data_IF_833711576000
#
_entry.id   IF_833711576000
#
_cell.length_a   1.000
_cell.length_b   1.000
_cell.length_c   1.000
_cell.angle_alpha   90.00
_cell.angle_beta   90.00
_cell.angle_gamma   90.00
#
_symmetry.space_group_name_H-M   'P 1'
#
loop_
_entity.id
_entity.type
_entity.pdbx_description
1 polymer ?
#
# COMPACT_ATOMS: atom_id res chain seq x y z
N UNK A 1 7.22 -5.75 3.12
CA UNK A 1 6.49 -5.11 1.79
C UNK A 1 6.25 -3.76 1.98
N UNK A 2 6.85 -3.02 0.53
CA UNK A 2 6.71 -1.18 0.80
C UNK A 2 5.26 -1.08 0.47
N UNK A 3 4.99 0.70 0.51
CA UNK A 3 3.73 0.45 -0.20
C UNK A 3 3.73 1.67 -0.68
N UNK A 4 2.43 2.61 -1.74
CA UNK A 4 2.61 3.79 -2.15
C UNK A 4 3.13 5.15 -1.73
N UNK A 5 4.22 6.17 -2.42
CA UNK A 5 5.16 5.53 -3.58
C UNK A 5 6.32 5.19 -3.65
N UNK A 6 6.35 3.87 -2.70
CA UNK A 6 7.47 3.18 -2.37
C UNK A 6 7.93 2.21 -3.44
N UNK A 7 9.68 2.30 -2.58
CA UNK A 7 9.90 0.70 -3.62
C UNK A 7 10.42 0.09 -2.31
N UNK A 8 11.68 -0.91 -2.86
CA UNK A 8 12.05 -1.92 -2.16
C UNK A 8 13.14 -1.18 -1.49
N UNK A 9 13.56 -0.11 -1.44
CA UNK A 9 14.73 0.57 -1.63
C UNK A 9 14.29 1.56 0.05
N UNK A 10 12.68 1.83 0.79
CA UNK A 10 12.65 2.54 1.26
C UNK A 10 13.31 1.52 2.93
N UNK A 11 13.41 0.15 2.96
CA UNK A 11 13.92 -0.76 3.79
C UNK A 11 15.50 -0.79 3.88
N UNK A 12 16.10 -0.43 3.30
CA UNK A 12 17.89 -0.56 3.15
C UNK A 12 18.17 -0.46 4.25
N UNK A 13 17.35 0.68 5.10
CA UNK A 13 17.89 1.04 6.56
C UNK A 13 17.54 0.06 7.38
N UNK A 14 16.58 -0.76 7.36
CA UNK A 14 16.11 -1.60 8.50
C UNK A 14 16.75 -3.11 8.22
N UNK A 15 17.18 -3.55 7.14
CA UNK A 15 17.39 -4.95 6.14
C UNK A 15 19.10 -4.64 7.20
N UNK A 16 20.01 -4.28 7.43
CA UNK A 16 21.11 -4.54 8.11
C UNK A 16 21.39 -4.92 8.92
N UNK A 17 20.26 -4.28 10.16
CA UNK A 17 20.01 -4.55 11.25
C UNK A 17 20.05 -6.00 11.72
N UNK A 18 18.45 -6.11 10.47
CA UNK A 18 17.68 -7.27 10.50
C UNK A 18 18.84 -8.62 10.08
N UNK A 19 19.97 -7.95 9.32
CA UNK A 19 21.21 -9.38 8.68
C UNK A 19 21.88 -9.38 9.82
N UNK A 20 22.32 -8.37 10.49
CA UNK A 20 23.41 -9.00 11.26
C UNK A 20 22.69 -9.64 12.76
N UNK A 21 21.15 -9.56 12.77
CA UNK A 21 20.58 -10.31 13.79
C UNK A 21 20.23 -12.16 13.00
N UNK A 22 20.77 -12.69 12.31
CA UNK A 22 21.30 -13.58 11.50
C UNK A 22 19.60 -13.83 10.50
N UNK A 23 19.55 -13.13 10.05
CA UNK A 23 18.27 -13.31 9.20
C UNK A 23 18.72 -12.87 7.85
N UNK A 24 18.15 -13.60 7.10
CA UNK A 24 17.87 -13.26 5.50
C UNK A 24 17.07 -12.40 5.23
N UNK A 25 17.22 -10.77 4.69
CA UNK A 25 16.25 -10.21 4.46
C UNK A 25 16.07 -9.67 3.39
N UNK A 26 14.85 -9.93 2.60
CA UNK A 26 14.33 -9.52 1.32
C UNK A 26 13.40 -8.51 1.17
N UNK A 27 13.25 -7.67 0.46
CA UNK A 27 12.82 -6.97 0.30
C UNK A 27 12.41 -6.52 -1.53
N UNK A 28 11.32 -7.09 -1.94
CA UNK A 28 10.92 -6.91 -3.23
C UNK A 28 10.09 -5.40 -3.71
N UNK A 29 10.83 -5.25 -5.07
CA UNK A 29 9.52 -4.36 -5.60
C UNK A 29 8.28 -4.94 -5.71
N UNK A 30 6.89 -4.59 -5.11
CA UNK A 30 5.92 -5.47 -5.64
C UNK A 30 5.60 -5.08 -6.98
N UNK A 31 4.43 -6.14 -7.64
CA UNK A 31 3.77 -6.08 -8.09
C UNK A 31 3.26 -4.71 -9.26
N UNK A 32 3.58 -4.19 -10.39
CA UNK A 32 3.23 -2.83 -10.92
C UNK A 32 4.26 -1.47 -10.02
N UNK A 33 5.16 -2.15 -9.51
CA UNK A 33 6.22 -1.21 -9.23
C UNK A 33 7.76 -1.17 -9.66
N UNK A 34 8.48 -0.53 -10.03
CA UNK A 34 10.29 -0.63 -9.82
C UNK A 34 10.67 -1.37 -10.48
N UNK A 35 11.28 -2.04 -10.65
CA UNK A 35 11.81 -3.44 -11.69
C UNK A 35 11.59 -4.69 -11.38
N UNK A 36 9.83 -5.15 -11.20
CA UNK A 36 9.24 -6.07 -11.48
C UNK A 36 8.66 -5.81 -12.47
N UNK A 37 8.77 -7.07 -12.97
CA UNK A 37 7.93 -7.52 -14.76
C UNK A 37 6.67 -8.19 -14.54
N UNK A 38 6.77 -8.55 -15.88
CA UNK A 38 5.36 -9.27 -16.18
C UNK A 38 3.88 -9.11 -15.60
N UNK A 39 3.77 -7.76 -15.98
CA UNK A 39 2.25 -7.16 -15.37
C UNK A 39 1.83 -6.18 -16.57
N UNK A 40 0.72 -5.99 -16.96
CA UNK A 40 0.27 -4.85 -18.28
C UNK A 40 0.32 -3.54 -17.17
N UNK A 41 1.24 -2.37 -18.25
CA UNK A 41 0.91 -1.08 -17.80
C UNK A 41 -0.13 -0.32 -18.15
N UNK A 42 -1.22 -0.99 -18.91
CA UNK A 42 -2.41 -0.52 -19.65
C UNK A 42 -3.27 -0.28 -18.86
N UNK A 43 -3.47 1.27 -18.57
CA UNK A 43 -4.39 1.76 -17.79
C UNK A 43 -5.74 1.27 -18.01
N UNK A 44 -6.32 0.50 -18.98
CA UNK A 44 -7.69 0.12 -19.91
C UNK A 44 -7.83 -1.52 -19.31
N UNK A 45 -6.30 -2.04 -19.23
CA UNK A 45 -6.39 -3.63 -18.74
C UNK A 45 -6.88 -4.20 -17.65
N UNK A 46 -6.79 -5.50 -17.64
CA UNK A 46 -7.61 -6.67 -16.61
C UNK A 46 -6.60 -5.99 -15.38
N UNK A 47 -7.61 -5.59 -14.05
CA UNK A 47 -7.38 -5.40 -13.03
C UNK A 47 -7.20 -6.33 -12.05
N UNK A 48 -7.83 -7.39 -12.67
CA UNK A 48 -7.75 -9.24 -11.60
C UNK A 48 -6.23 -9.53 -11.19
N UNK A 49 -5.27 -9.26 -12.03
CA UNK A 49 -3.65 -9.30 -11.71
C UNK A 49 -3.23 -8.37 -10.17
N UNK A 50 -3.83 -7.20 -10.33
CA UNK A 50 -3.50 -6.80 -9.20
C UNK A 50 -4.42 -6.95 -7.62
N UNK A 51 -5.39 -8.20 -7.62
CA UNK A 51 -5.85 -7.83 -6.25
C UNK A 51 -5.00 -9.11 -5.53
N UNK A 52 -5.12 -8.87 -3.90
CA UNK A 52 -4.40 -8.63 -2.78
C UNK A 52 -3.94 -10.06 -2.70
N UNK A 53 -5.22 -11.30 -3.70
CA UNK A 53 -4.55 -12.60 -3.46
C UNK A 53 -3.54 -12.59 -4.04
N UNK A 54 -3.16 -12.32 -5.32
CA UNK A 54 -2.67 -12.51 -6.48
C UNK A 54 -1.13 -11.74 -5.81
N UNK A 55 -1.37 -10.24 -4.90
CA UNK A 55 -0.06 -10.36 -4.18
C UNK A 55 0.83 -11.17 -3.44
N UNK A 56 -0.36 -11.81 -2.38
CA UNK A 56 -0.33 -12.77 -1.85
C UNK A 56 0.58 -14.31 -2.48
N UNK A 57 0.46 -14.54 -3.39
CA UNK A 57 0.48 -15.31 -4.42
C UNK A 57 1.83 -15.15 -4.74
N UNK A 58 2.29 -13.66 -5.52
CA UNK A 58 3.91 -13.53 -5.50
C UNK A 58 4.46 -13.53 -4.47
N UNK A 59 4.20 -13.15 -2.73
CA UNK A 59 4.88 -13.15 -1.52
C UNK A 59 5.10 -14.90 -1.70
N UNK A 60 4.62 -15.67 -1.72
CA UNK A 60 4.52 -17.03 -1.71
C UNK A 60 5.06 -17.92 -2.88
N UNK A 61 5.20 -17.12 -4.00
CA UNK A 61 5.98 -17.49 -4.99
C UNK A 61 7.73 -17.14 -5.05
N UNK A 62 7.99 -16.11 -4.13
CA UNK A 62 8.80 -15.68 -4.21
C UNK A 62 10.05 -16.58 -3.03
N UNK A 63 9.50 -16.91 -1.92
CA UNK A 63 9.34 -17.47 -0.50
C UNK A 63 10.11 -18.74 -1.32
N UNK A 64 9.38 -19.18 -2.12
CA UNK A 64 9.69 -20.85 -2.36
C UNK A 64 10.42 -20.86 -3.71
N UNK A 65 11.05 -19.52 -4.40
CA UNK A 65 11.85 -19.63 -5.85
C UNK A 65 13.09 -19.29 -5.22
N UNK A 66 13.42 -18.80 -3.83
CA UNK A 66 14.45 -18.64 -3.50
C UNK A 66 14.60 -19.63 -1.97
N UNK A 67 14.16 -20.82 -2.76
CA UNK A 67 14.44 -22.41 -1.93
C UNK A 67 13.89 -22.52 -0.30
N UNK A 68 13.12 -21.29 0.11
CA UNK A 68 12.75 -21.69 1.42
C UNK A 68 11.04 -21.87 1.41
N UNK A 69 11.10 -22.85 2.49
CA UNK A 69 9.06 -23.16 2.69
C UNK A 69 8.27 -23.11 3.59
N UNK A 70 9.73 -21.45 4.70
CA UNK A 70 9.13 -21.01 5.55
C UNK A 70 9.80 -19.45 5.73
N UNK A 71 9.44 -18.41 6.22
CA UNK A 71 9.79 -17.47 7.00
C UNK A 71 9.68 -16.83 7.97
N UNK A 72 10.57 -16.41 8.86
CA UNK A 72 10.17 -15.50 10.21
C UNK A 72 9.29 -14.91 10.54
N UNK A 73 9.38 -14.21 9.87
CA UNK A 73 8.26 -12.93 9.44
C UNK A 73 7.72 -12.12 8.11
N UNK A 74 6.76 -11.78 7.94
CA UNK A 74 6.61 -11.13 6.87
C UNK A 74 6.55 -9.07 7.54
N UNK A 75 6.95 -7.98 7.00
CA UNK A 75 6.84 -6.56 7.29
C UNK A 75 5.86 -5.99 6.03
N UNK A 76 4.76 -5.81 6.83
CA UNK A 76 4.32 -4.56 5.56
C UNK A 76 4.24 -3.13 6.42
N UNK A 77 4.06 -1.98 4.98
CA UNK A 77 4.23 -0.49 5.48
C UNK A 77 3.22 -0.36 4.10
N UNK A 78 1.75 0.69 4.74
CA UNK A 78 1.27 1.57 3.71
C UNK A 78 0.78 0.16 3.56
N UNK A 79 0.46 0.28 2.06
CA UNK A 79 -0.10 -0.70 1.23
C UNK A 79 0.27 -2.07 1.21
N UNK A 80 1.30 -2.17 1.76
CA UNK A 80 2.42 -3.69 2.18
C UNK A 80 1.65 -4.12 3.72
N UNK A 81 0.96 -3.34 4.64
CA UNK A 81 0.27 -4.05 5.33
C UNK A 81 -0.74 -5.01 4.91
N UNK A 82 -1.92 -4.87 4.33
CA UNK A 82 -3.10 -5.46 4.15
C UNK A 82 -2.21 -6.78 3.59
N UNK A 83 -0.86 -6.32 2.48
CA UNK A 83 -0.73 -7.88 1.40
C UNK A 83 0.29 -8.62 2.84
N UNK A 84 0.49 -8.25 3.70
CA UNK A 84 1.05 -8.80 5.42
C UNK A 84 0.46 -9.25 5.87
N UNK A 85 -0.53 -9.09 5.88
CA UNK A 85 -1.64 -9.20 6.70
C UNK A 85 -2.63 -10.76 6.51
N UNK A 86 -2.34 -10.75 4.59
CA UNK A 86 -3.38 -11.55 4.19
C UNK A 86 -2.33 -12.65 4.15
N UNK A 87 -1.37 -12.47 3.87
CA UNK A 87 0.08 -13.59 3.69
C UNK A 87 -0.34 -14.48 5.21
N UNK A 88 0.14 -13.50 5.99
CA UNK A 88 0.10 -14.33 7.44
C UNK A 88 -1.69 -14.87 8.62
N UNK A 89 -2.29 -14.37 7.20
CA UNK A 89 -4.18 -15.45 7.69
C UNK A 89 -3.83 -16.53 6.66
N UNK A 90 -3.58 -16.42 5.57
CA UNK A 90 -4.24 -17.60 4.37
C UNK A 90 -2.89 -18.47 4.53
N UNK A 91 -1.82 -18.29 4.94
CA UNK A 91 -0.55 -18.99 5.22
C UNK A 91 0.22 -19.11 6.39
N UNK A 92 0.00 -19.51 7.38
CA UNK A 92 0.74 -19.19 8.65
C UNK A 92 1.35 -19.94 8.38
N UNK A 93 1.61 -20.76 8.05
CA UNK A 93 2.76 -22.09 7.67
C UNK A 93 4.12 -21.61 7.04
N UNK A 94 3.35 -20.69 5.99
CA UNK A 94 5.01 -20.06 5.21
C UNK A 94 4.92 -18.77 6.22
N UNK A 95 4.49 -18.10 6.86
CA UNK A 95 4.30 -16.35 7.10
C UNK A 95 4.19 -16.67 8.30
N UNK A 96 5.06 -17.36 9.61
CA UNK A 96 5.49 -17.19 10.96
C UNK A 96 4.70 -15.72 11.82
N UNK A 97 5.26 -15.19 11.25
CA UNK A 97 5.15 -13.53 12.35
C UNK A 97 4.64 -12.55 10.87
N UNK A 98 4.02 -11.35 11.91
CA UNK A 98 3.56 -10.47 10.66
C UNK A 98 3.88 -9.28 11.44
N UNK A 99 4.47 -8.28 10.86
CA UNK A 99 4.33 -6.50 11.11
C UNK A 99 3.47 -5.46 10.55
N UNK A 100 2.38 -5.27 10.59
CA UNK A 100 1.47 -4.14 9.96
C UNK A 100 2.21 -2.63 10.54
N UNK A 101 2.35 -1.58 9.81
CA UNK A 101 2.94 -0.58 9.94
C UNK A 101 1.93 0.58 8.98
N UNK A 102 1.66 1.97 9.94
CA UNK A 102 0.96 2.41 9.19
C UNK A 102 -0.82 2.38 8.69
N UNK A 103 -0.88 0.61 8.31
CA UNK A 103 -2.21 0.86 7.70
C UNK A 103 -2.95 -0.16 8.77
N UNK A 104 -3.63 -0.22 9.51
CA UNK A 104 -4.58 -1.29 9.98
C UNK A 104 -5.25 -2.17 9.73
N UNK A 105 -5.17 -3.40 9.80
CA UNK A 105 -6.20 -4.77 8.92
C UNK A 105 -7.02 -4.86 9.85
N UNK A 106 -8.38 -4.79 9.40
CA UNK A 106 -9.76 -4.87 9.67
C UNK A 106 -10.32 -6.11 9.69
N UNK A 107 -9.28 -6.97 9.25
CA UNK A 107 -9.79 -8.76 9.17
C UNK A 107 -10.43 -8.70 7.50
N UNK A 108 -10.89 -10.08 6.96
CA UNK A 108 -11.81 -10.02 6.38
C UNK A 108 -12.94 -9.46 5.91
N UNK A 109 -13.46 -9.06 4.95
CA UNK A 109 -14.62 -8.56 4.56
C UNK A 109 -15.66 -9.55 5.19
N UNK A 110 -16.84 -8.92 6.04
CA UNK A 110 -17.75 -9.56 6.71
C UNK A 110 -18.30 -10.21 5.44
N UNK A 111 -18.64 -11.76 5.01
CA UNK A 111 -19.86 -12.51 3.89
C UNK A 111 -20.85 -12.42 4.26
N UNK A 112 -21.86 -11.58 3.94
CA UNK A 112 -23.28 -11.76 3.74
C UNK A 112 -23.76 -13.33 3.54
N UNK A 113 -24.07 -13.68 4.16
CA UNK A 113 -25.28 -14.83 4.07
C UNK A 113 -26.25 -14.72 3.50
N UNK A 114 -26.76 -13.29 3.38
CA UNK A 114 -27.89 -13.24 3.05
C UNK A 114 -28.04 -11.36 2.69
N UNK A 115 -27.61 -11.86 0.94
CA UNK A 115 -27.04 -10.20 0.13
C UNK A 115 -28.13 -9.41 0.14
N UNK A 116 -29.38 -9.82 -0.07
CA UNK A 116 -30.51 -8.77 -0.07
C UNK A 116 -30.67 -8.09 1.29
N UNK A 117 -29.78 -8.22 2.46
CA UNK A 117 -30.49 -7.67 3.64
C UNK A 117 -28.98 -6.70 4.02
N UNK A 118 -27.98 -6.97 3.42
CA UNK A 118 -26.74 -6.03 3.35
C UNK A 118 -26.66 -4.76 2.21
N UNK A 119 -27.79 -4.34 1.65
CA UNK A 119 -27.14 -3.26 0.68
C UNK A 119 -26.70 -2.18 1.89
N UNK A 120 -25.58 -1.43 1.42
CA UNK A 120 -25.33 -0.38 2.25
C UNK A 120 -26.30 1.13 2.47
N UNK A 121 -26.48 0.95 3.21
CA UNK A 121 -27.59 2.19 3.79
C UNK A 121 -26.72 3.49 2.60
N UNK A 122 -27.22 3.94 1.91
CA UNK A 122 -26.74 5.20 1.34
C UNK A 122 -26.26 6.08 2.32
N UNK A 123 -25.23 6.38 1.98
CA UNK A 123 -24.52 7.54 3.15
C UNK A 123 -25.21 8.56 2.72
N UNK A 124 -26.06 9.05 4.28
CA UNK A 124 -26.75 10.54 4.60
C UNK A 124 -25.43 11.30 4.45
N UNK A 125 -25.42 12.60 3.81
CA UNK A 125 -24.48 13.10 3.35
C UNK A 125 -23.89 13.70 2.00
N UNK A 126 -23.01 14.90 2.08
CA UNK A 126 -22.47 15.04 1.17
C UNK A 126 -21.12 13.94 1.00
N UNK A 127 -21.22 13.37 -0.49
CA UNK A 127 -19.82 12.48 -0.78
C UNK A 127 -18.81 13.10 -0.12
N UNK A 128 -17.31 12.59 0.52
CA UNK A 128 -15.93 12.75 0.48
C UNK A 128 -15.57 13.74 -0.35
N UNK A 129 -15.67 13.56 -1.69
CA UNK A 129 -15.31 14.21 -2.65
C UNK A 129 -16.01 15.70 -2.88
N UNK A 130 -17.16 15.68 -2.48
CA UNK A 130 -18.05 17.09 -2.83
C UNK A 130 -17.87 17.70 -1.93
N UNK A 131 -17.44 17.26 -0.23
CA UNK A 131 -16.65 18.61 0.42
C UNK A 131 -15.45 18.54 0.66
N UNK A 132 -14.35 17.84 0.26
CA UNK A 132 -13.06 18.50 -0.61
C UNK A 132 -13.21 19.17 -1.44
N UNK A 133 -14.16 19.24 -2.47
CA UNK A 133 -13.99 20.31 -3.41
C UNK A 133 -14.62 21.36 -3.13
N UNK A 134 -15.98 21.46 -1.87
CA UNK A 134 -16.28 22.39 -1.92
C UNK A 134 -15.06 23.41 -0.64
N UNK A 135 -14.63 22.85 -0.19
CA UNK A 135 -13.23 23.77 0.40
C UNK A 135 -12.68 25.03 -0.11
N UNK A 136 -12.21 25.98 0.65
CA UNK A 136 -11.95 27.21 -0.09
C UNK A 136 -10.48 27.14 -0.95
N UNK A 137 -9.76 25.93 -0.67
CA UNK A 137 -9.00 25.46 -1.66
C UNK A 137 -9.25 24.35 -2.36
N UNK A 138 -9.80 23.73 -3.61
CA UNK A 138 -10.59 22.51 -3.54
C UNK A 138 -9.76 21.63 -3.49
N UNK A 139 -10.16 20.61 -3.01
CA UNK A 139 -8.94 18.97 -2.79
C UNK A 139 -9.45 17.77 -3.46
N UNK A 140 -8.54 16.82 -3.69
CA UNK A 140 -9.44 15.25 -4.31
C UNK A 140 -8.82 14.80 -3.46
N UNK A 141 -9.49 13.56 -3.06
CA UNK A 141 -9.05 12.71 -1.85
C UNK A 141 -7.96 11.84 -3.10
N UNK A 142 -6.95 11.62 -2.19
CA UNK A 142 -5.63 11.48 -2.89
C UNK A 142 -5.62 9.51 -3.87
N UNK A 143 -6.23 8.87 -2.42
CA UNK A 143 -6.76 7.52 -3.52
C UNK A 143 -7.23 7.51 -5.10
N UNK A 144 -8.63 8.10 -4.82
CA UNK A 144 -9.30 8.26 -5.75
C UNK A 144 -8.49 9.32 -6.61
N UNK A 145 -7.65 10.28 -6.67
CA UNK A 145 -7.29 10.59 -7.79
C UNK A 145 -6.28 9.88 -8.57
N UNK A 146 -5.75 8.73 -7.33
CA UNK A 146 -4.38 8.10 -8.13
C UNK A 146 -5.17 7.39 -9.25
N UNK A 147 -6.69 6.87 -8.61
CA UNK A 147 -7.12 5.46 -9.35
C UNK A 147 -7.27 6.37 -11.13
N UNK A 148 -7.03 7.53 -11.06
CA UNK A 148 -7.97 8.41 -12.82
C UNK A 148 -6.70 8.16 -13.78
N UNK A 149 -7.08 8.24 -15.01
CA UNK A 149 -5.84 7.95 -15.78
C UNK A 149 -5.19 9.41 -16.73
N UNK A 150 -5.12 10.18 -15.55
CA UNK A 150 -4.52 11.65 -15.67
C UNK A 150 -3.11 11.50 -14.48
N UNK A 151 -3.56 10.55 -13.87
CA UNK A 151 -2.95 10.80 -12.70
C UNK A 151 -1.04 10.44 -12.69
N UNK A 152 -1.35 9.47 -13.39
CA UNK A 152 0.69 9.08 -13.41
C UNK A 152 1.26 10.19 -14.36
N UNK A 153 0.70 11.05 -15.90
CA UNK A 153 1.32 11.74 -16.58
C UNK A 153 1.44 13.09 -15.13
N UNK A 154 0.99 13.38 -14.77
CA UNK A 154 0.26 14.75 -14.00
C UNK A 154 1.75 14.62 -12.78
N UNK A 155 1.47 13.46 -12.41
CA UNK A 155 3.04 13.00 -11.10
C UNK A 155 4.23 13.30 -12.08
N UNK A 156 4.26 12.31 -12.75
CA UNK A 156 5.71 12.11 -13.60
C UNK A 156 6.30 13.20 -14.06
N UNK A 157 5.47 13.68 -15.26
CA UNK A 157 5.44 15.37 -15.78
C UNK A 157 5.32 16.41 -15.20
N UNK A 158 5.14 16.51 -13.47
CA UNK A 158 4.31 17.54 -12.71
C UNK A 158 5.69 18.73 -13.38
N UNK A 159 5.65 20.24 -13.13
CA UNK A 159 6.46 21.19 -13.46
C UNK A 159 7.66 21.40 -13.08
N UNK A 160 7.28 21.39 -11.66
CA UNK A 160 8.97 20.81 -10.85
C UNK A 160 9.62 19.55 -10.42
N UNK A 161 9.21 19.07 -11.63
CA UNK A 161 9.49 17.65 -11.32
C UNK A 161 9.40 16.35 -10.54
N UNK A 162 9.45 15.62 -10.86
CA UNK A 162 9.26 14.08 -10.13
C UNK A 162 9.84 13.84 -8.40
N UNK A 163 11.18 14.28 -8.77
CA UNK A 163 11.86 14.43 -7.66
C UNK A 163 11.48 15.44 -6.44
N UNK A 164 11.54 16.62 -6.90
CA UNK A 164 10.95 17.56 -6.12
C UNK A 164 9.45 17.30 -5.47
N UNK A 165 8.44 17.11 -6.74
CA UNK A 165 7.09 16.57 -6.25
C UNK A 165 7.12 15.58 -5.30
N UNK A 166 8.14 14.15 -5.33
CA UNK A 166 8.15 13.35 -4.01
C UNK A 166 8.78 14.09 -3.07
N UNK A 167 9.76 14.62 -3.00
CA UNK A 167 10.11 15.64 -1.68
C UNK A 167 9.26 16.27 -0.80
N UNK A 168 8.35 17.37 -1.49
CA UNK A 168 7.22 17.83 -1.06
C UNK A 168 5.94 16.89 -0.21
N UNK A 169 5.61 15.47 -0.83
CA UNK A 169 4.83 14.56 -0.54
C UNK A 169 5.50 13.93 0.40
N UNK A 170 6.55 13.64 0.71
CA UNK A 170 7.08 13.15 1.80
C UNK A 170 7.15 14.14 3.23
N UNK A 171 7.95 15.15 2.90
CA UNK A 171 8.28 16.35 4.20
C UNK A 171 7.31 16.79 4.94
N UNK A 172 6.14 16.55 4.40
CA UNK A 172 4.89 17.37 5.46
C UNK A 172 4.40 15.84 6.50
N UNK A 173 4.76 14.83 5.58
CA UNK A 173 4.74 13.16 6.66
C UNK A 173 5.89 12.97 7.35
N UNK A 174 6.71 13.51 7.55
CA UNK A 174 8.22 13.68 7.55
C UNK A 174 8.14 14.02 9.62
N UNK A 175 9.04 13.73 10.66
CA UNK A 175 9.34 13.84 11.75
C UNK A 175 10.49 15.17 11.54
N UNK A 176 10.90 15.46 10.46
CA UNK A 176 11.66 17.07 10.43
C UNK A 176 10.71 18.26 9.86
N UNK A 177 9.77 17.53 9.43
CA UNK A 177 8.77 19.12 9.41
C UNK A 177 8.06 19.47 10.66
N UNK A 178 8.57 20.76 11.14
CA UNK A 178 8.30 21.33 12.22
C UNK A 178 6.85 21.61 12.95
N UNK A 179 5.93 21.43 11.88
CA UNK A 179 4.67 21.41 11.81
C UNK A 179 4.06 20.00 11.90
N UNK A 180 5.00 19.07 11.93
CA UNK A 180 4.21 17.52 11.86
C UNK A 180 3.70 17.02 13.52
N UNK A 181 3.40 18.09 14.39
CA UNK A 181 2.52 17.63 15.58
C UNK A 181 1.28 16.94 15.46
N UNK A 182 0.94 15.94 16.74
CA UNK A 182 -0.40 15.03 16.70
C UNK A 182 -1.34 16.21 16.88
N UNK A 183 -2.74 15.89 16.04
CA UNK A 183 -3.45 16.96 16.33
C UNK A 183 -4.68 16.27 16.11
N UNK A 184 -5.67 16.27 17.14
CA UNK A 184 -6.78 15.90 16.98
C UNK A 184 -7.69 15.96 15.46
N UNK A 185 -8.01 15.04 15.22
CA UNK A 185 -9.39 14.98 13.80
C UNK A 185 -10.26 15.35 14.07
N UNK A 186 -10.55 16.26 13.81
CA UNK A 186 -12.43 16.94 13.88
C UNK A 186 -12.61 15.82 13.44
N UNK A 187 -14.10 15.44 13.89
CA UNK A 187 -15.49 14.60 13.67
C UNK A 187 -16.02 14.70 12.03
#
# INVERSE_FOLDING_TARGET
>A
LHGFPELAWSWRKVMPALAAAGYHVIAPDQRGYGRTTGWSADYDGDLRPFRLLNAVRDAIGLVHALGYRQVAGVFGHDFGSPVAAWCALLRPDVFQSVALMSAPFGGPPALPFDTDRHKPKPATGPSIHAALAALPRPRKHYQWYYSTRPANEDMWHCPQGVHAFLRAYYHHKSADWAENRPYPLAG
#
